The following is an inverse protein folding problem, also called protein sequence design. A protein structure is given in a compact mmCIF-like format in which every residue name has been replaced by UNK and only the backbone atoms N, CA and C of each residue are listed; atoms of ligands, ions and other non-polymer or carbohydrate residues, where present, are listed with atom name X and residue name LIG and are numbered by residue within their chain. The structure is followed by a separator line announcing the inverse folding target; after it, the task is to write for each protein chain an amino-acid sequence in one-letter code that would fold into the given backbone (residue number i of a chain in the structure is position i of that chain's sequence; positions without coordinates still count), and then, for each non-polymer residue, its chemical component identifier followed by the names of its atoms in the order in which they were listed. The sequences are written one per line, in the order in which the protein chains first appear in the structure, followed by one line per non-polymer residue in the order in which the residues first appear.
data_IF_925950837292
#
_entry.id   IF_925950837292
#
_cell.length_a   1.000
_cell.length_b   1.000
_cell.length_c   1.000
_cell.angle_alpha   90.00
_cell.angle_beta   90.00
_cell.angle_gamma   90.00
#
_symmetry.space_group_name_H-M   'P 1'
#
loop_
_entity.id
_entity.type
_entity.pdbx_description
1 polymer ?
#
# COMPACT_ATOMS: atom_id res chain seq x y z
N UNK A 1 -6.85 30.24 -26.63
CA UNK A 1 -6.46 29.43 -25.77
C UNK A 1 -7.24 28.60 -25.64
N UNK A 2 -7.18 27.60 -26.17
CA UNK A 2 -8.43 25.83 -25.63
C UNK A 2 -8.02 25.58 -24.03
N UNK A 3 -9.17 25.27 -23.27
CA UNK A 3 -8.65 24.79 -21.97
C UNK A 3 -8.40 23.14 -22.34
N UNK A 4 -7.48 23.18 -21.77
CA UNK A 4 -7.76 21.77 -20.81
C UNK A 4 -7.26 21.65 -19.40
N UNK A 5 -7.71 21.77 -18.44
CA UNK A 5 -7.61 21.05 -17.53
C UNK A 5 -7.70 19.40 -17.72
N UNK A 6 -6.83 18.18 -17.17
CA UNK A 6 -7.68 17.37 -16.36
C UNK A 6 -6.45 17.46 -14.98
N UNK A 7 -7.19 17.52 -13.79
CA UNK A 7 -6.11 17.28 -12.53
C UNK A 7 -6.50 15.52 -12.15
N UNK A 8 -6.75 14.66 -13.26
CA UNK A 8 -7.04 13.40 -13.26
C UNK A 8 -6.19 12.57 -13.15
N UNK A 9 -4.95 13.08 -14.12
CA UNK A 9 -3.40 12.42 -14.22
C UNK A 9 -2.27 12.22 -12.67
N UNK A 10 -2.59 13.82 -12.13
CA UNK A 10 -2.04 13.50 -10.81
C UNK A 10 -2.55 12.39 -9.93
N UNK A 11 -3.79 11.64 -9.84
CA UNK A 11 -4.13 11.48 -9.06
C UNK A 11 -3.68 10.21 -8.92
N UNK A 12 -3.52 9.22 -9.98
CA UNK A 12 -3.43 8.20 -10.56
C UNK A 12 -1.91 7.91 -10.24
N UNK A 13 -1.24 8.77 -11.03
CA UNK A 13 0.62 9.01 -10.79
C UNK A 13 0.64 9.03 -9.25
N UNK A 14 0.08 10.34 -8.49
CA UNK A 14 0.32 9.78 -7.07
C UNK A 14 0.68 9.04 -6.34
N UNK A 15 -1.08 7.97 -6.63
CA UNK A 15 -1.01 7.13 -5.73
C UNK A 15 -0.40 5.53 -6.30
N UNK A 16 -0.08 5.73 -7.77
CA UNK A 16 1.29 4.43 -8.07
C UNK A 16 2.29 4.77 -7.76
N UNK A 17 3.00 5.92 -7.32
CA UNK A 17 4.22 6.27 -6.60
C UNK A 17 4.16 6.22 -4.95
N UNK A 18 2.76 6.11 -4.36
CA UNK A 18 3.06 5.62 -2.72
C UNK A 18 2.82 4.74 -2.83
N UNK A 19 2.03 3.67 -3.94
CA UNK A 19 2.32 2.44 -3.96
C UNK A 19 3.48 1.56 -3.87
N UNK A 20 4.48 2.46 -5.21
CA UNK A 20 5.89 2.22 -5.63
C UNK A 20 6.45 2.45 -4.36
N UNK A 21 6.58 3.08 -3.55
CA UNK A 21 7.12 3.28 -2.33
C UNK A 21 6.34 2.16 -1.03
N UNK A 22 5.57 2.20 -1.01
CA UNK A 22 4.93 1.27 -0.12
C UNK A 22 5.15 -0.03 -0.57
N UNK A 23 5.55 -0.54 -1.36
CA UNK A 23 6.10 -1.39 -2.02
C UNK A 23 7.42 -1.93 -1.31
N UNK A 24 8.49 -1.03 -1.85
CA UNK A 24 9.82 -1.15 -1.76
C UNK A 24 9.90 -1.22 -0.07
N UNK A 25 9.47 -0.11 1.13
CA UNK A 25 8.92 -0.49 1.90
C UNK A 25 8.97 -2.35 2.61
N UNK A 26 7.93 -2.55 1.83
CA UNK A 26 7.18 -3.79 2.37
C UNK A 26 8.31 -4.69 2.20
N UNK A 27 8.64 -4.82 0.58
CA UNK A 27 9.60 -5.64 0.13
C UNK A 27 11.04 -5.63 1.57
N UNK A 28 11.31 -4.47 1.77
CA UNK A 28 12.74 -4.57 2.77
C UNK A 28 12.07 -5.27 3.94
N UNK A 29 10.90 -4.63 4.61
CA UNK A 29 10.76 -6.18 5.37
C UNK A 29 10.55 -7.57 5.58
N UNK A 30 10.16 -8.28 3.73
CA UNK A 30 10.24 -9.04 3.66
C UNK A 30 11.50 -9.54 3.36
N UNK A 31 12.66 -9.03 3.42
CA UNK A 31 14.22 -9.05 3.39
C UNK A 31 15.03 -9.44 4.79
N UNK A 32 13.97 -8.14 5.32
CA UNK A 32 14.72 -8.02 7.22
C UNK A 32 13.42 -8.06 8.02
N UNK A 33 12.96 -8.82 8.06
CA UNK A 33 11.74 -9.50 9.10
C UNK A 33 11.97 -9.41 10.52
N UNK A 34 13.23 -9.65 10.72
CA UNK A 34 13.42 -9.17 12.27
C UNK A 34 14.15 -8.23 12.44
N UNK A 35 14.29 -7.51 11.80
CA UNK A 35 15.22 -5.63 11.75
C UNK A 35 13.88 -4.60 11.63
N UNK A 36 12.42 -5.40 11.22
CA UNK A 36 11.10 -4.79 11.08
C UNK A 36 11.40 -3.86 12.61
N UNK A 37 11.09 -2.92 13.55
CA UNK A 37 10.82 -2.47 14.47
C UNK A 37 9.16 -2.11 14.43
N UNK A 38 8.84 -1.80 15.48
CA UNK A 38 7.46 -0.97 15.71
C UNK A 38 7.35 0.01 15.23
N UNK A 39 8.64 1.00 14.90
CA UNK A 39 8.07 2.67 14.16
C UNK A 39 8.50 2.19 12.65
N UNK A 40 8.70 1.09 11.94
CA UNK A 40 8.78 0.92 10.40
C UNK A 40 7.23 0.16 10.47
N UNK A 41 6.11 -0.33 11.30
CA UNK A 41 5.27 -1.01 11.36
C UNK A 41 4.49 0.36 11.19
N UNK A 42 4.72 1.44 11.78
CA UNK A 42 3.87 2.58 11.97
C UNK A 42 4.39 3.62 11.03
N UNK A 43 5.17 3.31 10.37
CA UNK A 43 5.16 4.80 9.15
C UNK A 43 4.44 3.60 8.10
N UNK A 44 4.71 2.21 8.07
CA UNK A 44 3.37 1.81 7.28
C UNK A 44 2.20 1.86 7.18
N UNK A 45 1.64 2.05 8.36
CA UNK A 45 0.44 2.14 8.89
C UNK A 45 0.59 3.91 8.32
N UNK A 46 1.23 4.91 8.38
CA UNK A 46 1.12 5.99 8.39
C UNK A 46 0.65 5.90 6.27
N UNK A 47 2.00 4.97 5.68
CA UNK A 47 1.60 4.85 4.31
C UNK A 47 0.47 4.32 4.04
N UNK A 48 -0.09 3.64 4.80
CA UNK A 48 -1.71 2.95 4.12
C UNK A 48 -2.56 3.74 4.35
N UNK A 49 -2.49 4.51 5.65
CA UNK A 49 -3.27 5.14 5.82
C UNK A 49 -3.79 6.27 4.46
N UNK A 50 -2.73 7.18 4.85
CA UNK A 50 -2.38 7.49 3.17
C UNK A 50 -2.73 7.69 1.95
N UNK A 51 -2.82 6.12 1.65
CA UNK A 51 -2.86 5.64 0.49
C UNK A 51 -4.54 4.92 0.41
N UNK A 52 -5.05 5.00 1.65
CA UNK A 52 -6.40 4.41 1.56
C UNK A 52 -7.63 5.39 1.08
N UNK A 53 -7.11 6.94 1.84
CA UNK A 53 -7.58 8.68 1.44
C UNK A 53 -7.46 8.89 -0.23
N UNK A 54 -6.37 8.08 -0.97
CA UNK A 54 -6.61 8.42 -2.30
C UNK A 54 -7.13 7.33 -3.25
N UNK A 55 -7.13 6.37 -2.68
CA UNK A 55 -7.62 4.65 -2.88
C UNK A 55 -8.77 4.94 -3.41
N UNK A 56 -9.64 5.63 -2.05
CA UNK A 56 -11.26 6.12 -1.88
C UNK A 56 -11.59 7.41 -3.41
N UNK A 57 -10.56 7.85 -3.91
CA UNK A 57 -11.22 8.63 -5.06
C UNK A 57 -11.47 7.72 -6.38
N UNK A 58 -10.68 6.56 -6.31
CA UNK A 58 -10.86 5.79 -7.54
C UNK A 58 -12.10 4.65 -7.37
N UNK A 59 -12.29 4.09 -6.20
CA UNK A 59 -13.52 3.54 -5.81
C UNK A 59 -13.34 2.14 -6.19
N UNK A 60 -14.32 1.50 -6.66
CA UNK A 60 -14.83 -0.02 -7.75
C UNK A 60 -13.80 -0.99 -7.01
N UNK A 61 -13.52 -2.31 -7.74
CA UNK A 61 -12.47 -2.97 -6.97
C UNK A 61 -11.51 -3.12 -7.05
N UNK A 62 -10.75 -2.19 -7.19
CA UNK A 62 -9.28 -1.49 -6.81
C UNK A 62 -9.24 -1.11 -5.15
N UNK A 63 -10.40 -0.58 -5.02
CA UNK A 63 -10.65 0.00 -3.61
C UNK A 63 -10.93 -1.02 -2.48
N UNK A 64 -11.96 -1.95 -2.89
CA UNK A 64 -11.95 -2.95 -2.08
C UNK A 64 -10.66 -4.27 -1.98
N UNK A 65 -10.18 -4.67 -2.66
CA UNK A 65 -8.67 -4.97 -2.61
C UNK A 65 -7.44 -4.33 -1.65
N UNK A 66 -7.50 -3.12 -1.58
CA UNK A 66 -7.20 -2.43 -0.63
C UNK A 66 -7.36 -1.76 0.59
N UNK A 67 -8.52 -2.40 0.43
CA UNK A 67 -9.36 -2.38 1.82
C UNK A 67 -8.95 -4.02 1.90
N UNK A 68 -9.16 -4.65 1.97
CA UNK A 68 -8.89 -6.17 2.34
C UNK A 68 -7.35 -6.10 2.66
N UNK A 69 -6.20 -6.00 2.10
CA UNK A 69 -4.89 -5.52 2.06
C UNK A 69 -4.54 -4.43 3.27
N UNK A 70 -5.43 -3.65 3.35
CA UNK A 70 -4.97 -2.93 4.79
C UNK A 70 -5.70 -3.30 6.05
N UNK A 71 -6.71 -4.24 6.37
CA UNK A 71 -7.47 -5.32 6.90
C UNK A 71 -6.62 -6.44 7.87
N UNK A 72 -5.66 -6.93 6.48
CA UNK A 72 -4.31 -7.83 6.78
C UNK A 72 -3.19 -7.33 7.22
N UNK A 73 -2.78 -5.72 6.90
CA UNK A 73 -2.08 -5.21 7.57
C UNK A 73 -2.34 -4.85 9.32
N UNK A 74 -3.33 -4.44 8.99
CA UNK A 74 -3.75 -3.68 10.45
C UNK A 74 -3.07 -5.11 11.79
N UNK A 75 -4.38 -6.24 10.99
CA UNK A 75 -4.18 -7.55 11.82
C UNK A 75 -2.61 -7.64 12.09
N UNK A 76 -1.64 -7.49 11.33
CA UNK A 76 -0.24 -8.19 11.37
C UNK A 76 0.41 -6.94 12.46
N UNK A 77 0.07 -5.65 12.21
CA UNK A 77 0.18 -4.50 12.94
C UNK A 77 0.00 -4.85 14.65
N UNK A 78 -1.30 -5.18 14.45
CA UNK A 78 -1.40 -5.33 15.84
C UNK A 78 -1.69 -6.88 16.65
N UNK A 79 -0.34 -7.68 15.61
CA UNK A 79 -0.24 -8.85 16.26
C UNK A 79 1.14 -9.54 15.71
N UNK A 80 2.19 -8.47 15.77
CA UNK A 80 3.36 -8.40 15.48
C UNK A 80 4.41 -9.95 15.72
N UNK A 81 3.99 -10.96 16.83
CA UNK A 81 4.67 -12.02 17.38
C UNK A 81 4.39 -13.11 16.36
N UNK A 82 2.96 -12.85 15.64
CA UNK A 82 2.30 -13.99 14.91
C UNK A 82 2.84 -14.02 13.49
N UNK A 83 3.73 -12.52 13.10
CA UNK A 83 3.95 -12.28 11.72
C UNK A 83 4.96 -13.58 11.37
N UNK A 84 4.62 -14.05 10.08
CA UNK A 84 5.66 -14.70 9.47
C UNK A 84 6.01 -13.95 7.79
N UNK A 85 7.10 -14.57 7.61
CA UNK A 85 8.00 -13.95 6.54
C UNK A 85 7.43 -14.50 5.59
N UNK A 86 6.32 -15.38 4.95
CA UNK A 86 5.51 -15.28 3.87
C UNK A 86 4.38 -14.27 4.25
N UNK A 87 4.12 -13.70 5.30
CA UNK A 87 3.31 -12.56 5.44
C UNK A 87 3.27 -11.42 4.27
N UNK A 88 4.59 -11.19 4.70
CA UNK A 88 5.06 -9.70 4.40
C UNK A 88 5.21 -9.89 2.38
N UNK A 89 5.57 -11.15 2.44
CA UNK A 89 5.74 -12.05 0.65
C UNK A 89 4.27 -11.37 0.11
N UNK A 90 2.70 -11.71 0.61
CA UNK A 90 1.55 -11.88 0.42
C UNK A 90 1.70 -9.89 0.69
N UNK A 91 1.80 -9.49 1.12
CA UNK A 91 1.67 -8.41 1.03
C UNK A 91 2.13 -7.42 0.14
N UNK A 92 3.53 -8.02 -0.33
CA UNK A 92 4.28 -7.24 -1.30
C UNK A 92 3.74 -7.60 -2.76
N UNK A 93 3.03 -9.02 -3.08
CA UNK A 93 2.31 -9.49 -4.08
C UNK A 93 0.94 -8.50 -4.34
N UNK A 94 0.23 -8.52 -3.00
CA UNK A 94 -0.96 -7.72 -3.23
C UNK A 94 -0.56 -6.49 -3.66
N UNK A 95 0.26 -5.58 -3.59
CA UNK A 95 0.68 -4.04 -3.74
C UNK A 95 1.14 -3.91 -5.00
N UNK A 96 1.99 -5.27 -5.36
CA UNK A 96 1.88 -4.96 -6.97
C UNK A 96 0.94 -5.49 -7.46
N UNK A 97 0.07 -6.66 -7.53
CA UNK A 97 -1.49 -6.02 -7.98
C UNK A 97 -1.88 -5.19 -8.30
N UNK A 98 -1.97 -4.32 -6.88
CA UNK A 98 -2.66 -2.85 -7.25
C UNK A 98 -2.11 -2.17 -8.34
N UNK A 99 -0.63 -2.07 -7.73
CA UNK A 99 0.36 -1.18 -8.97
C UNK A 99 -0.09 -1.48 -10.62
N UNK A 100 -0.88 -3.34 -10.96
CA UNK A 100 -0.87 -3.44 -11.92
C UNK A 100 -2.33 -2.87 -12.28
N UNK A 101 -3.18 -3.06 -11.64
CA UNK A 101 -4.19 -2.98 -12.29
C UNK A 101 -4.20 -0.95 -12.59
N UNK A 102 -3.60 -0.27 -11.63
CA UNK A 102 -3.17 1.26 -12.03
C UNK A 102 -2.45 1.39 -13.41
N UNK A 103 -2.15 0.10 -14.02
CA UNK A 103 -1.12 0.33 -15.20
C UNK A 103 -2.47 0.30 -16.24
#
# INVERSE_FOLDING_TARGET
MAAPSPKEDSSKEALSNLLSKLETEVRWCTQHPNDVSDIEMQQLKQSVDELNNRCKTFGGQFYKDFQNFRKEFDYMADHPNEIKTGDFQKFEDMIQQLLKDLK
#
